data_IF_021946503844
#
_entry.id   IF_021946503844
#
_cell.length_a   1.000
_cell.length_b   1.000
_cell.length_c   1.000
_cell.angle_alpha   90.00
_cell.angle_beta   90.00
_cell.angle_gamma   90.00
#
_symmetry.space_group_name_H-M   'P 1'
#
loop_
_entity.id
_entity.type
_entity.pdbx_description
1 polymer ?
#
# COMPACT_ATOMS: atom_id res chain seq x y z
N UNK A 1 11.26 -5.94 7.32
CA UNK A 1 11.17 -6.87 8.36
C UNK A 1 10.80 -6.38 9.29
N UNK A 2 9.55 -6.16 10.34
CA UNK A 2 9.62 -5.66 11.71
C UNK A 2 10.40 -6.57 12.69
N UNK A 3 11.23 -6.31 13.68
CA UNK A 3 11.76 -6.79 14.81
C UNK A 3 10.89 -7.12 15.85
N UNK A 4 10.30 -6.48 16.09
CA UNK A 4 9.23 -6.66 17.75
C UNK A 4 8.03 -6.14 17.46
N UNK A 5 6.92 -6.75 17.55
CA UNK A 5 5.42 -6.47 17.51
C UNK A 5 4.98 -6.54 18.73
N UNK A 6 4.37 -5.27 19.55
CA UNK A 6 3.63 -5.44 21.13
C UNK A 6 2.36 -5.40 20.25
N UNK A 7 1.69 -6.68 20.92
CA UNK A 7 0.16 -7.01 20.70
C UNK A 7 -0.80 -5.42 21.31
N UNK A 8 -0.26 -4.83 22.30
CA UNK A 8 -1.11 -4.36 23.04
C UNK A 8 -0.51 -2.49 22.78
N UNK A 9 0.11 -2.19 21.47
CA UNK A 9 0.33 -0.88 20.64
C UNK A 9 -0.47 -0.19 20.52
N UNK A 10 -1.06 1.20 20.48
CA UNK A 10 -1.66 1.82 20.31
C UNK A 10 -1.13 2.95 19.39
N UNK A 11 -1.57 3.30 18.08
CA UNK A 11 -0.74 4.24 17.50
C UNK A 11 -0.83 4.01 15.81
N UNK A 12 0.32 3.78 15.20
CA UNK A 12 0.17 4.04 13.63
C UNK A 12 1.43 2.59 12.96
N UNK A 13 0.21 1.88 12.66
CA UNK A 13 0.69 0.59 11.67
C UNK A 13 1.49 1.10 10.15
N UNK A 14 2.76 0.28 9.99
CA UNK A 14 3.33 0.86 8.79
C UNK A 14 2.78 -0.36 7.61
N UNK A 15 2.13 -0.14 6.80
CA UNK A 15 1.88 -1.28 6.16
C UNK A 15 2.44 -0.99 4.03
N UNK A 16 3.29 -2.46 4.07
CA UNK A 16 3.81 -2.81 3.24
C UNK A 16 2.83 -3.09 2.32
N UNK A 17 2.51 -3.01 0.58
CA UNK A 17 2.01 -3.47 -0.35
C UNK A 17 2.91 -3.87 -1.40
N UNK A 18 2.88 -5.20 -1.80
CA UNK A 18 3.86 -5.33 -3.37
C UNK A 18 2.73 -5.66 -3.90
N UNK A 19 2.97 -4.79 -5.44
CA UNK A 19 2.27 -5.28 -6.80
C UNK A 19 3.05 -5.68 -7.79
N UNK A 20 2.37 -6.94 -8.10
CA UNK A 20 3.37 -7.89 -9.15
C UNK A 20 2.94 -8.59 -10.28
N UNK A 21 3.29 -8.49 -11.83
CA UNK A 21 2.69 -8.89 -12.63
C UNK A 21 3.91 -9.19 -13.58
N UNK A 22 3.89 -11.09 -13.59
CA UNK A 22 5.09 -11.63 -14.01
C UNK A 22 6.72 -10.92 -13.20
N UNK A 23 7.36 -10.15 -13.61
CA UNK A 23 8.76 -10.36 -12.75
C UNK A 23 8.66 -8.78 -12.86
N UNK A 24 7.65 -8.00 -13.30
CA UNK A 24 7.37 -5.87 -12.64
C UNK A 24 7.04 -6.58 -11.28
N UNK A 25 7.57 -5.26 -10.52
CA UNK A 25 7.19 -5.02 -9.00
C UNK A 25 7.05 -3.82 -8.67
N UNK A 26 6.05 -3.54 -8.34
CA UNK A 26 5.93 -2.27 -7.84
C UNK A 26 5.45 -2.30 -5.75
N UNK A 27 5.62 -1.06 -5.51
CA UNK A 27 5.83 -0.97 -3.70
C UNK A 27 4.98 0.50 -3.32
N UNK A 28 4.18 -0.27 -2.44
CA UNK A 28 3.37 1.30 -1.80
C UNK A 28 3.19 1.02 0.19
N UNK A 29 4.13 1.94 0.43
CA UNK A 29 3.38 1.98 2.28
C UNK A 29 2.52 3.29 2.56
N UNK A 30 1.65 2.61 3.59
CA UNK A 30 0.84 3.89 4.37
C UNK A 30 0.84 3.49 5.56
N UNK A 31 0.33 4.25 6.52
CA UNK A 31 0.05 4.30 7.84
C UNK A 31 -1.64 4.38 8.06
N UNK A 32 -1.80 3.02 8.41
CA UNK A 32 -2.86 2.82 9.61
C UNK A 32 -3.41 2.92 10.54
N UNK A 33 -3.75 4.16 11.52
CA UNK A 33 -3.92 4.18 13.09
C UNK A 33 -4.98 3.39 13.35
N UNK A 34 -4.85 3.51 14.86
CA UNK A 34 -6.76 3.11 15.46
C UNK A 34 -6.37 2.13 16.27
N UNK A 35 -7.53 1.28 16.20
CA UNK A 35 -7.36 -0.18 16.98
C UNK A 35 -7.41 -1.25 16.34
N UNK A 36 -7.32 -1.50 14.99
CA UNK A 36 -7.27 -2.82 14.18
C UNK A 36 -5.51 -3.02 14.19
N UNK A 37 -5.27 -4.18 14.86
CA UNK A 37 -4.02 -4.95 14.82
C UNK A 37 -3.59 -6.23 14.16
N UNK A 38 -2.81 -6.21 13.98
CA UNK A 38 -1.76 -7.58 13.30
C UNK A 38 -2.75 -7.96 12.14
N UNK A 39 -2.89 -9.31 11.75
CA UNK A 39 -3.71 -9.85 10.22
C UNK A 39 -4.59 -9.15 9.98
N UNK A 40 -5.96 -8.35 10.76
CA UNK A 40 -7.01 -6.95 10.60
C UNK A 40 -6.39 -5.84 9.79
N UNK A 41 -4.80 -6.03 10.03
CA UNK A 41 -4.26 -5.06 8.76
C UNK A 41 -3.81 -5.36 7.64
N UNK A 42 -3.69 -6.51 7.34
CA UNK A 42 -3.20 -7.84 6.44
C UNK A 42 -4.50 -8.01 5.27
N UNK A 43 -5.64 -6.93 5.32
CA UNK A 43 -6.70 -6.45 4.44
C UNK A 43 -6.78 -5.88 2.94
N UNK A 44 -6.66 -6.23 2.24
CA UNK A 44 -6.76 -5.45 0.94
C UNK A 44 -7.80 -4.15 0.54
N UNK A 45 -9.15 -4.46 1.64
CA UNK A 45 -10.16 -3.39 2.11
C UNK A 45 -9.72 -2.36 1.79
N UNK A 46 -8.72 -1.72 2.25
CA UNK A 46 -8.07 -0.38 1.80
C UNK A 46 -8.06 0.18 0.44
N UNK A 47 -8.13 -0.59 -0.90
CA UNK A 47 -8.28 0.07 -1.68
C UNK A 47 -9.56 -0.18 -2.72
N UNK A 48 -11.00 0.01 -1.40
CA UNK A 48 -12.11 0.06 -1.67
C UNK A 48 -12.77 1.66 -1.01
N UNK A 49 -12.00 2.21 -0.49
CA UNK A 49 -11.98 3.35 0.09
C UNK A 49 -11.09 4.30 -0.10
N UNK A 50 -9.48 4.06 -0.96
CA UNK A 50 -8.72 5.12 -0.95
C UNK A 50 -9.10 6.11 -2.14
N UNK A 51 -8.82 7.34 -2.24
CA UNK A 51 -8.75 8.29 -2.61
C UNK A 51 -7.29 8.55 -3.58
N UNK A 52 -7.42 9.33 -4.37
CA UNK A 52 -5.88 10.34 -4.45
C UNK A 52 -5.37 10.62 -3.79
N UNK A 53 -6.29 11.92 -2.90
CA UNK A 53 -5.47 12.39 -1.87
C UNK A 53 -4.76 11.24 -0.68
N UNK A 54 -5.42 10.08 -0.51
CA UNK A 54 -4.83 9.13 0.71
C UNK A 54 -3.58 8.57 -0.23
N UNK A 55 -3.71 8.51 -1.67
CA UNK A 55 -2.39 8.18 -2.14
C UNK A 55 -0.93 9.16 -2.27
N UNK A 56 -1.47 10.25 -1.94
CA UNK A 56 -0.78 11.15 -1.82
C UNK A 56 0.15 11.14 -0.73
N UNK A 57 -0.09 10.88 0.38
CA UNK A 57 0.08 10.36 2.04
C UNK A 57 0.94 9.67 1.76
N UNK A 58 1.29 8.75 0.92
CA UNK A 58 1.82 7.49 1.01
C UNK A 58 3.46 7.83 1.45
N UNK A 59 3.59 6.67 2.34
CA UNK A 59 5.33 6.64 2.85
C UNK A 59 6.17 6.70 1.87
N UNK A 60 5.46 5.53 0.99
CA UNK A 60 6.21 4.97 -0.02
C UNK A 60 5.40 4.82 -1.45
N UNK A 61 5.97 4.89 -2.42
CA UNK A 61 5.14 4.86 -3.77
C UNK A 61 6.48 4.68 -4.62
N UNK A 62 6.64 3.81 -4.91
CA UNK A 62 8.04 3.42 -5.80
C UNK A 62 7.22 3.26 -7.48
N UNK A 63 6.18 3.07 -7.35
CA UNK A 63 5.63 2.61 -8.55
C UNK A 63 4.42 3.62 -9.76
N UNK A 64 4.14 4.87 -8.98
CA UNK A 64 3.77 5.90 -9.07
C UNK A 64 1.97 5.27 -9.06
N UNK A 65 2.01 4.49 -8.39
CA UNK A 65 0.37 4.36 -7.80
C UNK A 65 -0.23 5.19 -8.13
N UNK A 66 -1.40 5.64 -8.37
CA UNK A 66 -2.77 6.65 -8.43
C UNK A 66 -3.83 6.40 -8.39
N UNK A 67 -4.79 6.77 -8.10
CA UNK A 67 -6.33 6.36 -8.80
C UNK A 67 -6.38 7.88 -9.70
N UNK A 68 -7.07 7.43 -10.26
CA UNK A 68 -8.34 8.42 -11.68
C UNK A 68 -9.53 8.75 -11.40
N UNK A 69 -9.79 9.60 -10.50
CA UNK A 69 -11.12 9.79 -10.32
C UNK A 69 -12.08 9.91 -11.40
N UNK A 70 -12.14 10.54 -12.88
CA UNK A 70 -12.49 10.47 -14.18
C UNK A 70 -12.97 9.53 -14.32
N UNK A 71 -12.15 8.18 -14.49
CA UNK A 71 -12.47 7.36 -14.92
C UNK A 71 -12.66 5.69 -13.96
N UNK A 72 -12.16 6.51 -12.54
CA UNK A 72 -12.77 5.16 -12.24
C UNK A 72 -11.67 4.39 -11.57
N UNK A 73 -10.62 4.53 -11.93
CA UNK A 73 -9.52 3.12 -12.23
C UNK A 73 -8.54 3.50 -11.57
N UNK A 74 -7.42 2.90 -11.08
CA UNK A 74 -6.32 2.58 -10.44
C UNK A 74 -5.16 2.18 -11.73
N UNK A 75 -4.13 2.72 -11.43
CA UNK A 75 -3.29 2.84 -12.46
C UNK A 75 -1.53 2.74 -11.53
N UNK A 76 -0.52 1.84 -12.16
CA UNK A 76 0.63 2.10 -11.36
C UNK A 76 1.87 1.69 -12.51
N UNK A 77 3.21 1.56 -12.53
CA UNK A 77 4.44 1.59 -13.30
C UNK A 77 5.10 0.94 -12.32
N UNK A 78 5.13 -0.26 -12.67
CA UNK A 78 6.20 -1.55 -12.00
C UNK A 78 7.38 -1.76 -12.80
N UNK A 79 8.20 -1.99 -12.20
CA UNK A 79 9.58 -2.20 -12.91
C UNK A 79 9.98 -3.96 -12.69
N UNK A 80 10.88 -4.06 -13.75
CA UNK A 80 11.53 -5.72 -13.35
C UNK A 80 12.84 -5.13 -13.01
N UNK A 81 14.24 -6.74 -13.15
CA UNK A 81 15.09 -6.13 -12.46
C UNK A 81 15.84 -5.24 -13.33
N UNK A 82 15.62 -5.24 -15.01
CA UNK A 82 16.47 -4.51 -16.32
C UNK A 82 16.39 -2.76 -16.09
N UNK A 83 15.60 -2.59 -15.45
CA UNK A 83 14.69 -1.22 -15.57
C UNK A 83 13.44 -1.21 -16.45
N UNK A 84 13.47 -2.22 -17.10
CA UNK A 84 11.97 -2.28 -17.88
C UNK A 84 10.69 -1.53 -17.06
N UNK A 85 9.74 -1.46 -17.65
CA UNK A 85 8.69 -0.88 -17.05
C UNK A 85 7.43 -1.75 -17.85
N UNK A 86 6.88 -1.72 -16.77
CA UNK A 86 4.89 -2.16 -17.43
C UNK A 86 4.10 -1.32 -16.66
N UNK A 87 3.12 -0.83 -17.56
CA UNK A 87 2.07 0.59 -16.50
C UNK A 87 0.73 -0.76 -16.86
N UNK A 88 0.06 -0.67 -15.37
CA UNK A 88 -1.08 -1.15 -15.61
C UNK A 88 -1.64 -0.36 -14.86
N UNK A 89 -3.59 -0.52 -15.60
CA UNK A 89 -4.59 0.00 -14.99
C UNK A 89 -5.31 -1.35 -14.82
N UNK A 90 -6.31 -1.19 -13.51
CA UNK A 90 -7.87 -2.00 -13.00
C UNK A 90 -8.45 -0.95 -12.07
N UNK A 91 -9.48 -1.83 -12.09
CA UNK A 91 -10.00 -2.20 -10.34
C UNK A 91 -9.21 -2.53 -9.27
N UNK A 92 -10.37 -2.21 -8.46
CA UNK A 92 -10.05 -2.74 -6.62
C UNK A 92 -9.48 -4.49 -7.14
N UNK A 93 -10.31 -4.76 -7.55
CA UNK A 93 -9.89 -6.52 -7.82
C UNK A 93 -8.74 -6.46 -8.61
N UNK A 94 -8.69 -6.36 -9.95
CA UNK A 94 -7.87 -6.09 -10.86
C UNK A 94 -6.19 -6.11 -10.09
N UNK A 95 -6.06 -4.93 -9.35
CA UNK A 95 -4.91 -4.78 -8.41
C UNK A 95 -4.63 -5.81 -7.12
N UNK A 96 -5.94 -6.40 -6.77
CA UNK A 96 -5.88 -7.33 -5.76
C UNK A 96 -5.09 -8.82 -5.79
N UNK A 97 -6.05 -8.78 -7.23
CA UNK A 97 -4.83 -9.72 -7.82
C UNK A 97 -3.33 -9.81 -8.47
N UNK A 98 -2.99 -8.64 -8.43
CA UNK A 98 -1.56 -8.51 -8.21
C UNK A 98 -0.86 -8.35 -7.24
N UNK A 99 -1.59 -8.14 -6.14
CA UNK A 99 -1.46 -8.12 -4.13
C UNK A 99 -0.80 -9.31 -4.06
N UNK A 100 0.79 -9.44 -4.24
CA UNK A 100 1.36 -10.29 -3.53
C UNK A 100 2.24 -10.75 -2.47
N UNK A 101 2.51 -9.35 -2.13
CA UNK A 101 2.25 -9.41 -0.43
C UNK A 101 1.73 -8.34 0.64
N UNK A 102 1.40 -8.36 1.86
CA UNK A 102 1.08 -7.43 2.31
C UNK A 102 1.71 -7.25 3.81
N UNK A 103 2.77 -6.32 4.52
CA UNK A 103 3.85 -6.15 5.50
C UNK A 103 3.06 -5.20 6.80
N UNK A 104 3.39 -5.83 7.32
CA UNK A 104 3.53 -4.90 8.35
C UNK A 104 4.88 -4.34 8.90
N UNK A 105 5.30 -3.36 8.12
CA UNK A 105 6.44 -2.51 8.09
C UNK A 105 7.14 -2.24 9.29
N UNK A 106 6.49 -1.02 10.33
CA UNK A 106 6.81 -0.61 11.31
C UNK A 106 5.54 -0.25 12.03
N UNK A 107 5.83 0.13 13.40
CA UNK A 107 4.65 0.71 14.53
C UNK A 107 5.61 2.36 14.48
N UNK A 108 4.55 3.13 14.98
CA UNK A 108 4.93 4.39 15.94
C UNK A 108 4.02 5.71 16.19
N UNK A 109 4.10 6.45 16.45
CA UNK A 109 3.23 7.68 17.15
C UNK A 109 2.72 8.43 16.13
N UNK A 110 1.59 8.88 16.14
CA UNK A 110 1.01 9.94 15.44
C UNK A 110 1.68 11.44 16.05
N UNK A 111 3.16 11.83 15.36
CA UNK A 111 2.99 13.20 15.62
C UNK A 111 2.18 14.01 15.12
N UNK A 112 0.93 14.51 16.17
CA UNK A 112 -0.13 15.41 15.63
C UNK A 112 0.98 16.70 15.28
N UNK A 113 1.15 17.13 13.80
CA UNK A 113 1.83 18.34 13.76
C UNK A 113 0.98 19.30 14.31
N UNK A 114 1.86 20.22 14.83
CA UNK A 114 1.30 21.35 16.07
C UNK A 114 1.27 22.45 15.48
#
# INVERSE_FOLDING_TARGET
>A
MISSYDPNFHGVHTIRVTFMQWDYIGHVSFGIGGNCKGAELLDFTFLAVTLQEDIDRYSENDCQFSYDEENEVYTAVLKNADGDTLEVEGDECDFKGMAVAIEITGTGVKHDEK
#
